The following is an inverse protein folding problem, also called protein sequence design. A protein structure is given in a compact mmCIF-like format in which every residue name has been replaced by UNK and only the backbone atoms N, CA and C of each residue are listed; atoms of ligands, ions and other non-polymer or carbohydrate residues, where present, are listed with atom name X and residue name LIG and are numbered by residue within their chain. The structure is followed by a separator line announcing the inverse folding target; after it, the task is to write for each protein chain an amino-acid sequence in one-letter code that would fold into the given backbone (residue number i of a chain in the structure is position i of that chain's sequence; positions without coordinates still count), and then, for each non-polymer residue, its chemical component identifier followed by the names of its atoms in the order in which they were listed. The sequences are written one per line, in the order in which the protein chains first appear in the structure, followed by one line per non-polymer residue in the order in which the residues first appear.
data_IF_331336377752
#
_entry.id   IF_331336377752
#
_cell.length_a   1.000
_cell.length_b   1.000
_cell.length_c   1.000
_cell.angle_alpha   90.00
_cell.angle_beta   90.00
_cell.angle_gamma   90.00
#
_symmetry.space_group_name_H-M   'P 1'
#
loop_
_entity.id
_entity.type
_entity.pdbx_description
1 polymer ?
#
# COMPACT_ATOMS: atom_id res chain seq x y z
N UNK A 1 32.51 -32.34 13.83
CA UNK A 1 32.10 -32.69 12.58
C UNK A 1 31.01 -31.83 12.05
N UNK A 2 31.00 -31.67 10.45
CA UNK A 2 30.82 -30.72 10.07
C UNK A 2 29.46 -31.07 9.83
N UNK A 3 28.15 -30.12 9.69
CA UNK A 3 26.98 -29.93 9.67
C UNK A 3 26.88 -29.41 8.54
N UNK A 4 26.81 -30.15 6.99
CA UNK A 4 26.56 -29.75 5.67
C UNK A 4 24.79 -29.43 5.85
N UNK A 5 24.75 -28.39 5.79
CA UNK A 5 23.00 -28.06 5.22
C UNK A 5 23.20 -27.82 3.71
N UNK A 6 23.26 -28.55 3.15
CA UNK A 6 22.88 -28.70 1.76
C UNK A 6 22.44 -27.52 0.95
N UNK A 7 22.81 -26.72 0.16
CA UNK A 7 22.43 -25.36 -0.66
C UNK A 7 21.60 -26.15 -1.09
N UNK A 8 20.36 -25.71 -0.70
CA UNK A 8 18.86 -26.13 -2.43
C UNK A 8 18.93 -25.34 -3.14
N UNK A 9 19.58 -25.19 -4.40
CA UNK A 9 19.34 -24.82 -5.45
C UNK A 9 19.07 -23.29 -5.54
N UNK A 10 20.10 -22.38 -5.50
CA UNK A 10 20.97 -21.19 -6.44
C UNK A 10 20.70 -21.11 -7.85
N UNK A 11 19.70 -21.02 -8.62
CA UNK A 11 19.94 -20.86 -9.80
C UNK A 11 20.98 -19.79 -10.77
N UNK A 12 21.80 -20.13 -11.13
CA UNK A 12 23.09 -19.51 -11.70
C UNK A 12 22.77 -18.84 -12.94
N UNK A 13 23.00 -17.82 -13.56
CA UNK A 13 22.73 -17.56 -14.68
C UNK A 13 23.57 -18.13 -15.83
N UNK A 14 24.25 -19.37 -15.45
CA UNK A 14 25.02 -20.59 -16.22
C UNK A 14 24.05 -21.62 -16.26
N UNK A 15 22.99 -21.47 -15.56
CA UNK A 15 21.88 -22.65 -16.02
C UNK A 15 20.74 -22.17 -16.65
N UNK A 16 20.73 -21.26 -16.89
CA UNK A 16 19.72 -20.14 -18.00
C UNK A 16 19.73 -20.74 -19.05
N UNK A 17 18.91 -20.73 -20.50
CA UNK A 17 19.47 -20.79 -21.61
C UNK A 17 20.58 -20.08 -22.19
N UNK A 18 21.64 -20.51 -22.77
CA UNK A 18 22.85 -19.80 -23.76
C UNK A 18 22.51 -19.69 -25.01
N UNK A 19 22.37 -18.34 -25.23
CA UNK A 19 22.02 -18.12 -26.56
C UNK A 19 22.78 -18.40 -28.00
N UNK A 20 23.98 -19.17 -27.74
CA UNK A 20 24.93 -19.67 -28.49
C UNK A 20 24.50 -21.22 -28.95
N UNK A 21 23.83 -21.96 -28.26
CA UNK A 21 22.90 -23.56 -28.09
C UNK A 21 22.03 -22.87 -28.77
N UNK A 22 21.21 -22.06 -29.37
CA UNK A 22 20.20 -21.95 -30.19
C UNK A 22 18.99 -22.65 -29.59
N UNK A 23 18.61 -22.20 -28.02
CA UNK A 23 17.87 -22.89 -27.21
C UNK A 23 15.69 -22.33 -27.95
N UNK A 24 14.86 -23.56 -28.12
CA UNK A 24 13.92 -23.10 -28.86
C UNK A 24 13.15 -21.77 -27.85
N UNK A 25 12.28 -21.00 -28.34
CA UNK A 25 11.63 -20.21 -27.97
C UNK A 25 11.08 -20.65 -26.57
N UNK A 26 10.31 -21.33 -26.65
CA UNK A 26 9.96 -21.96 -25.44
C UNK A 26 10.65 -21.93 -23.97
N UNK A 27 11.65 -22.39 -24.30
CA UNK A 27 13.06 -22.62 -23.48
C UNK A 27 13.62 -21.20 -23.00
N UNK A 28 13.67 -20.45 -23.80
CA UNK A 28 13.87 -18.84 -23.54
C UNK A 28 12.70 -18.22 -22.65
N UNK A 29 11.46 -18.14 -23.00
CA UNK A 29 10.25 -17.65 -22.20
C UNK A 29 10.27 -18.66 -20.54
N UNK A 30 10.50 -19.75 -20.73
CA UNK A 30 10.39 -20.71 -19.53
C UNK A 30 11.63 -20.01 -18.53
N UNK A 31 12.74 -20.01 -18.82
CA UNK A 31 13.75 -19.47 -18.18
C UNK A 31 13.69 -18.01 -17.46
N UNK A 32 12.73 -16.74 -18.71
CA UNK A 32 12.47 -15.29 -18.17
C UNK A 32 11.26 -15.69 -17.49
N UNK A 33 10.49 -16.12 -17.63
CA UNK A 33 9.64 -16.59 -15.97
C UNK A 33 9.88 -16.87 -14.73
N UNK A 34 11.24 -17.96 -14.81
CA UNK A 34 11.94 -17.63 -13.67
C UNK A 34 12.49 -16.47 -13.46
N UNK A 35 12.56 -15.64 -13.88
CA UNK A 35 13.73 -14.55 -13.80
C UNK A 35 12.29 -13.27 -12.90
N UNK A 36 11.26 -13.63 -13.38
CA UNK A 36 10.31 -12.66 -12.96
C UNK A 36 10.76 -12.15 -11.56
N UNK A 37 10.57 -10.81 -11.18
CA UNK A 37 10.68 -10.60 -9.93
C UNK A 37 8.66 -10.03 -9.85
N UNK A 38 8.27 -10.65 -8.58
CA UNK A 38 6.83 -10.36 -8.09
C UNK A 38 6.94 -9.02 -7.48
N UNK A 39 5.82 -7.76 -7.18
CA UNK A 39 5.85 -6.99 -6.54
C UNK A 39 6.28 -6.81 -4.97
N UNK A 40 6.73 -6.09 -4.26
CA UNK A 40 7.14 -6.42 -3.19
C UNK A 40 6.08 -6.42 -2.10
N UNK A 41 5.94 -7.53 -1.59
CA UNK A 41 5.04 -7.46 -0.49
C UNK A 41 5.14 -7.35 0.93
N UNK A 42 4.90 -5.97 1.42
CA UNK A 42 5.86 -5.58 2.92
C UNK A 42 4.92 -6.56 3.80
N UNK A 43 5.87 -7.88 3.89
CA UNK A 43 5.33 -8.64 5.32
C UNK A 43 6.49 -8.50 5.87
N UNK A 44 6.01 -8.67 7.28
CA UNK A 44 7.38 -8.28 8.32
C UNK A 44 8.24 -9.85 8.63
N UNK A 45 7.70 -10.69 7.41
CA UNK A 45 8.31 -11.97 7.70
C UNK A 45 8.26 -12.63 6.50
N UNK A 46 9.16 -12.08 5.27
CA UNK A 46 9.12 -12.57 4.48
C UNK A 46 9.08 -14.43 4.17
N UNK A 47 8.60 -15.31 3.59
CA UNK A 47 8.91 -16.68 3.17
C UNK A 47 10.09 -16.82 2.73
N UNK A 48 10.40 -17.95 3.18
CA UNK A 48 11.98 -18.74 3.18
C UNK A 48 12.47 -18.31 1.50
N UNK A 49 11.43 -18.74 0.80
CA UNK A 49 11.38 -18.33 -0.84
C UNK A 49 11.07 -16.95 -1.29
N UNK A 50 10.90 -16.04 -0.86
CA UNK A 50 11.33 -14.84 -0.87
C UNK A 50 12.51 -14.49 -0.43
N UNK A 51 13.11 -14.82 0.54
CA UNK A 51 15.07 -14.85 0.70
C UNK A 51 15.58 -15.38 -0.46
N UNK A 52 15.13 -16.68 -1.13
CA UNK A 52 15.74 -17.04 -2.27
C UNK A 52 15.40 -16.37 -3.67
N UNK A 53 14.66 -15.85 -4.10
CA UNK A 53 14.02 -14.77 -4.80
C UNK A 53 14.84 -13.68 -4.65
N UNK A 54 14.87 -12.96 -3.58
CA UNK A 54 15.94 -11.60 -3.03
C UNK A 54 17.18 -12.04 -3.74
N UNK A 55 18.22 -13.25 -3.67
CA UNK A 55 18.92 -13.56 -4.16
C UNK A 55 19.72 -13.53 -5.37
N UNK A 56 18.54 -14.11 -6.09
CA UNK A 56 18.22 -14.28 -8.12
C UNK A 56 18.04 -12.59 -8.21
N UNK A 57 17.48 -11.43 -7.46
CA UNK A 57 17.33 -10.68 -7.99
C UNK A 57 18.73 -9.50 -7.74
N UNK A 58 19.50 -9.88 -6.86
CA UNK A 58 20.93 -9.58 -6.79
C UNK A 58 21.96 -10.17 -7.43
N UNK A 59 21.91 -10.95 -8.19
CA UNK A 59 22.75 -11.26 -9.15
C UNK A 59 23.17 -10.32 -10.34
N UNK A 60 24.13 -9.55 -10.08
CA UNK A 60 24.75 -8.86 -11.02
C UNK A 60 25.14 -9.46 -12.53
N UNK A 61 24.70 -10.39 -12.75
CA UNK A 61 24.97 -11.14 -13.88
C UNK A 61 23.78 -11.70 -15.01
N UNK A 62 22.24 -11.59 -13.89
CA UNK A 62 21.47 -11.69 -14.80
C UNK A 62 21.08 -10.05 -15.54
N UNK A 63 21.24 -9.32 -15.11
CA UNK A 63 20.70 -7.58 -16.13
C UNK A 63 21.79 -7.70 -17.60
N UNK A 64 23.18 -8.39 -17.57
CA UNK A 64 23.86 -8.63 -18.58
C UNK A 64 23.43 -10.13 -19.72
N UNK A 65 22.08 -11.10 -18.55
CA UNK A 65 21.88 -12.17 -19.46
C UNK A 65 20.83 -11.41 -20.60
N UNK A 66 20.22 -10.65 -19.22
CA UNK A 66 18.72 -10.03 -20.09
C UNK A 66 18.78 -9.25 -21.30
N UNK A 67 19.93 -8.45 -21.11
CA UNK A 67 20.66 -7.45 -22.18
C UNK A 67 21.02 -8.12 -23.36
N UNK A 68 21.34 -9.09 -23.16
CA UNK A 68 21.89 -10.24 -24.40
C UNK A 68 20.84 -10.64 -24.81
N UNK A 69 19.94 -11.57 -24.55
CA UNK A 69 18.32 -11.38 -25.27
C UNK A 69 18.05 -10.57 -26.04
N UNK A 70 18.03 -9.17 -25.55
CA UNK A 70 17.66 -7.86 -26.25
C UNK A 70 18.10 -7.78 -27.23
N UNK A 71 19.50 -7.83 -27.40
CA UNK A 71 20.52 -7.35 -27.85
C UNK A 71 20.71 -8.31 -29.36
N UNK A 72 19.98 -9.83 -29.28
CA UNK A 72 20.55 -11.31 -29.97
C UNK A 72 18.90 -10.73 -30.74
N UNK A 73 19.21 -11.11 -32.12
CA UNK A 73 18.48 -11.27 -33.57
C UNK A 73 17.70 -12.51 -33.21
N UNK A 74 17.25 -13.14 -32.53
CA UNK A 74 17.33 -14.37 -32.70
C UNK A 74 16.53 -15.45 -33.96
N UNK A 75 17.70 -15.39 -34.78
CA UNK A 75 17.69 -15.46 -36.40
C UNK A 75 17.46 -17.38 -36.15
N UNK A 76 17.39 -18.23 -35.73
CA UNK A 76 17.19 -19.18 -35.26
C UNK A 76 15.94 -20.10 -34.99
N UNK A 77 15.06 -18.82 -34.50
CA UNK A 77 13.73 -18.74 -34.29
C UNK A 77 12.99 -18.14 -35.49
N UNK A 78 12.16 -19.51 -36.20
CA UNK A 78 11.36 -18.60 -37.25
C UNK A 78 9.87 -17.83 -36.77
N UNK A 79 9.16 -17.86 -35.79
CA UNK A 79 8.09 -17.34 -35.70
C UNK A 79 7.95 -15.88 -34.90
N UNK A 80 8.11 -15.25 -35.71
CA UNK A 80 8.18 -13.39 -35.53
C UNK A 80 7.72 -12.73 -33.95
N UNK A 81 6.20 -13.27 -34.13
CA UNK A 81 5.74 -12.99 -33.16
C UNK A 81 6.24 -13.51 -31.65
N UNK A 82 6.36 -15.52 -32.04
CA UNK A 82 7.55 -15.39 -30.66
C UNK A 82 8.98 -14.52 -30.06
N UNK A 83 9.43 -14.05 -31.40
CA UNK A 83 10.90 -13.34 -31.09
C UNK A 83 10.17 -11.48 -30.43
N UNK A 84 9.07 -11.44 -30.69
CA UNK A 84 8.39 -10.04 -29.79
C UNK A 84 8.42 -10.21 -28.89
N UNK A 85 7.82 -11.62 -28.80
CA UNK A 85 7.34 -11.67 -27.08
C UNK A 85 8.64 -12.05 -26.20
N UNK A 86 9.44 -12.59 -26.81
CA UNK A 86 10.94 -12.75 -26.31
C UNK A 86 11.33 -11.97 -25.80
N UNK A 87 11.67 -10.74 -26.56
CA UNK A 87 12.01 -8.91 -26.19
C UNK A 87 11.53 -8.23 -25.25
N UNK A 88 9.89 -8.40 -25.43
CA UNK A 88 8.62 -7.63 -24.50
C UNK A 88 9.35 -8.26 -23.21
N UNK A 89 9.07 -9.74 -22.66
CA UNK A 89 9.11 -10.53 -21.80
C UNK A 89 10.75 -9.78 -20.99
N UNK A 90 12.16 -10.09 -21.64
CA UNK A 90 13.27 -9.61 -21.28
C UNK A 90 13.40 -8.09 -21.25
N UNK A 91 12.86 -7.34 -21.84
CA UNK A 91 12.85 -6.03 -21.26
C UNK A 91 12.20 -5.78 -20.34
N UNK A 92 10.98 -6.11 -19.46
CA UNK A 92 10.28 -6.06 -19.19
C UNK A 92 10.76 -6.68 -17.50
N UNK A 93 12.01 -7.99 -17.63
CA UNK A 93 12.38 -8.34 -16.50
C UNK A 93 13.86 -7.52 -16.34
N UNK A 94 13.77 -6.36 -17.34
CA UNK A 94 15.16 -6.00 -16.88
C UNK A 94 14.87 -4.74 -16.05
N UNK A 95 13.66 -3.95 -16.70
CA UNK A 95 12.79 -3.15 -16.04
C UNK A 95 12.60 -3.36 -14.61
N UNK A 96 11.99 -4.64 -14.43
CA UNK A 96 11.67 -5.00 -13.04
C UNK A 96 12.91 -4.74 -11.99
N UNK A 97 14.16 -4.97 -12.43
CA UNK A 97 15.27 -4.57 -12.10
C UNK A 97 15.96 -3.45 -11.86
N UNK A 98 15.08 -2.29 -12.39
CA UNK A 98 15.78 -0.77 -12.62
C UNK A 98 15.25 0.19 -11.77
N UNK A 99 14.73 -0.68 -10.35
CA UNK A 99 14.12 0.05 -8.76
C UNK A 99 12.97 0.62 -9.34
N UNK A 100 12.21 1.70 -8.00
CA UNK A 100 10.87 1.44 -8.29
C UNK A 100 10.28 2.28 -9.94
N UNK A 101 11.36 3.85 -10.23
CA UNK A 101 11.64 4.20 -11.23
C UNK A 101 12.06 3.99 -12.34
N UNK A 102 12.59 2.79 -12.92
CA UNK A 102 12.38 1.90 -14.05
C UNK A 102 11.61 1.12 -13.96
N UNK A 103 10.91 0.76 -12.98
CA UNK A 103 9.52 -0.37 -13.03
C UNK A 103 8.78 -0.01 -14.07
N UNK A 104 7.98 -0.50 -14.73
CA UNK A 104 6.75 -0.26 -15.43
C UNK A 104 5.43 -0.25 -14.14
N UNK A 105 3.91 0.20 -14.68
CA UNK A 105 3.30 -0.35 -13.72
C UNK A 105 2.57 -2.15 -13.64
N UNK A 106 2.16 -1.60 -12.20
CA UNK A 106 2.18 -2.99 -11.46
C UNK A 106 0.37 -3.19 -10.46
N UNK A 107 0.33 -4.96 -10.11
CA UNK A 107 -0.68 -4.93 -9.26
C UNK A 107 -0.27 -5.14 -8.40
N UNK A 108 -0.23 -5.02 -7.21
CA UNK A 108 0.02 -5.46 -5.73
C UNK A 108 -1.02 -5.54 -4.91
N UNK A 109 -0.87 -6.69 -3.95
CA UNK A 109 -1.86 -7.30 -3.20
C UNK A 109 -1.39 -6.58 -1.63
N UNK A 110 -2.38 -6.25 -1.23
CA UNK A 110 -1.95 -6.04 0.61
C UNK A 110 -2.90 -6.73 1.57
N UNK A 111 -2.28 -7.43 2.66
CA UNK A 111 -2.58 -8.48 3.56
C UNK A 111 -3.39 -7.23 4.87
N UNK A 112 -4.70 -7.18 4.81
CA UNK A 112 -5.00 -6.42 5.79
C UNK A 112 -5.80 -6.91 7.00
N UNK A 113 -5.18 -6.79 8.51
CA UNK A 113 -5.63 -7.66 9.22
C UNK A 113 -7.08 -7.46 10.10
N UNK A 114 -8.23 -8.22 9.89
CA UNK A 114 -9.27 -8.11 10.15
C UNK A 114 -9.64 -7.41 12.20
N UNK A 115 -8.81 -7.72 12.54
CA UNK A 115 -8.13 -8.31 14.28
C UNK A 115 -7.33 -8.68 14.61
N UNK A 116 -7.20 -8.32 15.94
CA UNK A 116 -5.66 -7.86 16.31
C UNK A 116 -4.82 -9.03 16.60
N UNK A 117 -5.51 -10.10 16.74
CA UNK A 117 -5.15 -11.81 17.12
C UNK A 117 -4.64 -11.84 15.49
N UNK A 118 -4.77 -11.28 14.45
CA UNK A 118 -4.12 -11.78 12.76
C UNK A 118 -3.36 -10.87 13.04
N UNK A 119 -2.48 -9.74 13.83
CA UNK A 119 -1.30 -9.11 13.73
C UNK A 119 -0.43 -10.36 14.16
N UNK A 120 -0.68 -11.06 15.18
CA UNK A 120 0.38 -11.66 15.93
C UNK A 120 0.39 -12.76 15.19
N UNK A 121 -0.74 -13.59 14.13
CA UNK A 121 -0.25 -14.57 13.39
C UNK A 121 0.86 -14.69 12.38
N UNK A 122 1.47 -14.17 12.06
CA UNK A 122 2.94 -13.86 11.17
C UNK A 122 3.91 -14.61 11.95
N UNK A 123 4.33 -14.78 13.28
CA UNK A 123 5.39 -15.49 14.05
C UNK A 123 4.47 -16.84 14.29
N UNK A 124 3.84 -17.26 13.88
CA UNK A 124 4.01 -19.44 13.90
C UNK A 124 3.90 -20.08 12.45
N UNK A 125 4.39 -20.85 12.16
CA UNK A 125 4.46 -21.49 11.23
C UNK A 125 2.82 -22.09 11.11
N UNK A 126 2.21 -21.81 9.97
CA UNK A 126 0.42 -22.69 9.81
C UNK A 126 1.31 -23.85 8.91
N UNK A 127 1.21 -24.98 9.50
CA UNK A 127 0.87 -26.27 8.33
C UNK A 127 -0.72 -25.85 7.99
N UNK A 128 -0.88 -26.65 6.58
CA UNK A 128 -2.51 -26.36 6.11
C UNK A 128 -3.45 -27.42 6.46
N UNK A 129 -4.60 -26.58 7.02
CA UNK A 129 -5.25 -27.21 7.86
C UNK A 129 -6.50 -27.49 6.60
N UNK A 130 -6.88 -29.14 5.91
CA UNK A 130 -7.82 -28.86 5.17
C UNK A 130 -9.51 -28.51 5.56
N UNK A 131 -10.06 -28.19 4.58
CA UNK A 131 -11.52 -27.76 4.52
C UNK A 131 -12.41 -29.08 5.14
N UNK A 132 -13.54 -28.11 5.78
CA UNK A 132 -14.46 -28.86 5.59
C UNK A 132 -16.03 -27.94 6.52
N UNK A 133 -16.67 -27.94 5.16
CA UNK A 133 -18.35 -28.01 5.79
C UNK A 133 -19.33 -27.01 6.33
N UNK A 134 -19.57 -25.93 5.85
CA UNK A 134 -20.79 -25.19 6.14
C UNK A 134 -21.16 -25.00 7.38
N UNK A 135 -21.51 -24.03 8.09
CA UNK A 135 -22.82 -23.51 8.77
C UNK A 135 -22.70 -21.70 8.78
N UNK A 136 -23.34 -20.97 8.04
CA UNK A 136 -23.67 -19.01 8.40
C UNK A 136 -22.82 -18.67 9.33
N UNK A 137 -22.14 -17.86 8.75
CA UNK A 137 -21.19 -16.58 9.65
C UNK A 137 -20.42 -15.98 8.98
N UNK A 138 -20.19 -15.15 8.88
CA UNK A 138 -18.95 -13.93 8.09
C UNK A 138 -17.70 -14.19 9.00
N UNK A 139 -17.08 -15.10 8.79
CA UNK A 139 -16.04 -14.98 9.94
C UNK A 139 -15.02 -14.04 10.06
N UNK A 140 -15.18 -14.02 10.60
CA UNK A 140 -13.89 -12.44 11.06
C UNK A 140 -12.44 -13.08 11.50
N UNK A 141 -12.22 -14.17 11.40
CA UNK A 141 -11.05 -14.76 12.12
C UNK A 141 -9.63 -14.75 10.81
N UNK A 142 -9.59 -13.55 9.89
CA UNK A 142 -8.85 -13.59 9.02
C UNK A 142 -8.37 -11.87 8.37
N UNK A 143 -7.42 -12.16 6.86
CA UNK A 143 -7.25 -11.00 6.75
C UNK A 143 -8.25 -11.23 5.62
N UNK A 144 -8.35 -9.37 5.12
CA UNK A 144 -9.01 -9.10 3.62
C UNK A 144 -7.50 -8.74 2.86
N UNK A 145 -7.64 -9.27 1.69
CA UNK A 145 -6.97 -8.91 0.43
C UNK A 145 -7.49 -7.66 -0.46
N UNK A 146 -6.66 -6.69 -0.34
CA UNK A 146 -6.71 -5.57 -1.26
C UNK A 146 -6.01 -5.43 -2.43
N UNK A 147 -6.55 -5.63 -3.55
CA UNK A 147 -5.70 -5.68 -4.55
C UNK A 147 -5.28 -3.63 -4.92
N UNK A 148 -4.14 -3.32 -5.09
CA UNK A 148 -3.98 -1.83 -6.18
C UNK A 148 -3.30 -1.62 -7.10
N UNK A 149 -3.86 -1.22 -8.19
CA UNK A 149 -2.42 -0.67 -9.31
C UNK A 149 -1.82 0.53 -8.85
N UNK A 150 -0.60 0.46 -9.05
CA UNK A 150 0.30 1.75 -8.93
C UNK A 150 0.73 1.67 -10.70
N UNK A 151 0.40 2.85 -10.90
CA UNK A 151 0.90 3.13 -12.00
C UNK A 151 2.48 3.25 -12.19
N UNK A 152 3.14 3.34 -13.62
CA UNK A 152 4.32 3.72 -13.60
C UNK A 152 5.06 5.19 -12.97
N UNK A 153 5.46 5.21 -11.84
CA UNK A 153 6.01 6.52 -11.31
C UNK A 153 6.82 7.08 -12.52
N UNK A 154 6.22 8.49 -13.09
CA UNK A 154 6.75 9.24 -13.89
C UNK A 154 6.52 10.59 -13.61
N UNK A 155 7.63 11.39 -13.16
CA UNK A 155 7.99 12.54 -12.80
C UNK A 155 7.46 13.04 -11.21
N UNK A 156 6.64 14.24 -11.02
CA UNK A 156 6.53 14.21 -9.52
C UNK A 156 5.16 13.74 -9.44
N UNK A 157 4.79 12.59 -9.47
CA UNK A 157 3.59 11.50 -9.35
C UNK A 157 3.77 10.75 -8.28
N UNK A 158 3.99 10.84 -7.18
CA UNK A 158 4.53 10.95 -5.62
C UNK A 158 3.14 10.15 -4.97
N UNK A 159 1.41 10.57 -5.48
CA UNK A 159 0.26 9.84 -4.95
C UNK A 159 0.01 8.73 -5.95
N UNK A 160 0.40 8.58 -6.54
CA UNK A 160 0.08 7.06 -7.38
C UNK A 160 1.20 5.89 -7.10
N UNK A 161 2.12 5.95 -5.88
CA UNK A 161 2.89 4.75 -5.57
C UNK A 161 2.05 4.38 -4.10
N UNK A 162 2.39 3.30 -3.70
CA UNK A 162 1.59 3.04 -1.68
C UNK A 162 2.84 3.35 -1.53
N UNK A 163 2.83 4.14 -0.48
CA UNK A 163 3.62 4.14 0.69
C UNK A 163 3.79 3.22 2.30
N UNK A 164 5.09 3.17 2.44
CA UNK A 164 4.89 2.10 3.96
C UNK A 164 3.96 2.86 5.28
N UNK A 165 3.97 4.37 4.89
CA UNK A 165 2.62 4.69 6.22
C UNK A 165 1.68 4.37 6.19
N UNK A 166 1.10 4.38 4.52
CA UNK A 166 -0.07 3.70 4.55
C UNK A 166 -0.58 2.15 4.98
N UNK A 167 0.69 1.99 4.41
CA UNK A 167 0.66 0.00 4.97
C UNK A 167 0.33 -0.20 6.40
N UNK A 168 1.47 0.33 7.24
CA UNK A 168 1.17 0.54 8.85
C UNK A 168 0.10 1.02 9.08
N UNK A 169 -0.52 2.29 8.77
CA UNK A 169 -1.72 2.54 8.99
C UNK A 169 -3.24 1.65 8.48
N UNK A 170 -3.44 1.19 7.42
CA UNK A 170 -4.23 0.07 7.04
C UNK A 170 -4.31 -1.30 8.39
N UNK A 171 -2.88 -1.76 8.52
CA UNK A 171 -2.81 -2.62 9.74
C UNK A 171 -3.42 -1.94 10.98
N UNK A 172 -3.06 -1.15 11.41
CA UNK A 172 -3.54 0.05 12.64
C UNK A 172 -4.70 -0.43 12.61
N UNK A 173 -5.93 0.09 11.83
CA UNK A 173 -7.44 -0.06 11.84
C UNK A 173 -8.21 -1.06 12.86
N UNK A 174 -7.59 -2.36 12.67
CA UNK A 174 -8.40 -3.51 13.12
C UNK A 174 -7.78 -3.28 15.07
N UNK A 175 -6.37 -2.69 15.47
CA UNK A 175 -6.35 -2.37 16.32
C UNK A 175 -7.50 -0.84 17.10
N UNK A 176 -7.33 -0.23 16.34
CA UNK A 176 -8.28 1.28 16.20
C UNK A 176 -9.59 0.83 16.80
N UNK A 177 -9.94 -0.11 15.49
CA UNK A 177 -11.25 -0.95 16.03
C UNK A 177 -11.54 -1.67 17.36
N UNK A 178 -11.06 -2.50 17.96
CA UNK A 178 -10.91 -3.04 18.84
C UNK A 178 -10.57 -2.23 20.19
N UNK A 179 -9.78 -1.29 20.66
CA UNK A 179 -9.87 -0.05 21.65
C UNK A 179 -10.64 0.30 21.95
N UNK A 180 -11.17 -0.30 22.91
CA UNK A 180 -12.64 0.63 23.59
C UNK A 180 -12.75 2.07 23.88
N UNK A 181 -11.33 2.49 24.06
CA UNK A 181 -11.45 4.28 24.14
C UNK A 181 -11.47 4.62 22.78
N UNK A 182 -11.13 4.09 21.63
CA UNK A 182 -11.52 4.17 20.10
C UNK A 182 -13.04 4.16 19.90
N UNK A 183 -13.76 5.12 19.29
CA UNK A 183 -15.04 5.55 18.92
C UNK A 183 -15.48 4.30 18.06
N UNK A 184 -17.15 3.78 18.18
CA UNK A 184 -17.72 3.03 17.22
C UNK A 184 -18.18 3.99 16.31
N UNK A 185 -18.22 3.23 15.19
CA UNK A 185 -18.96 4.19 13.90
C UNK A 185 -20.05 3.62 13.97
N UNK A 186 -21.22 4.18 13.55
CA UNK A 186 -22.68 3.14 12.87
C UNK A 186 -21.84 2.74 10.94
N UNK A 187 -23.23 2.00 10.93
CA UNK A 187 -22.70 1.59 9.69
C UNK A 187 -23.58 3.21 8.63
N UNK A 188 -24.09 3.66 8.58
CA UNK A 188 -24.47 5.05 8.01
C UNK A 188 -23.26 6.15 8.35
N UNK A 189 -22.44 5.97 9.16
CA UNK A 189 -21.33 7.66 9.46
C UNK A 189 -20.02 6.86 8.34
N UNK A 190 -19.83 8.11 7.79
CA UNK A 190 -18.78 8.13 6.80
C UNK A 190 -17.67 8.07 7.22
N UNK A 191 -16.16 7.73 6.50
CA UNK A 191 -15.29 7.85 6.91
C UNK A 191 -14.88 8.86 5.61
N UNK A 192 -13.73 10.24 6.20
CA UNK A 192 -12.97 10.04 4.87
C UNK A 192 -11.46 10.14 4.98
N UNK A 193 -10.94 9.89 3.95
CA UNK A 193 -9.49 9.82 3.79
C UNK A 193 -9.08 11.18 2.97
N UNK A 194 -8.04 11.94 3.49
CA UNK A 194 -7.77 13.07 3.02
C UNK A 194 -6.09 12.64 2.12
N UNK A 195 -5.80 13.02 0.88
CA UNK A 195 -4.47 12.53 0.58
C UNK A 195 -4.68 10.80 0.56
N UNK A 196 -5.83 10.24 -0.38
CA UNK A 196 -5.80 9.37 -0.04
C UNK A 196 -4.46 7.88 -1.12
N UNK A 197 -3.71 8.91 -2.25
CA UNK A 197 -2.70 8.11 -3.39
C UNK A 197 -4.25 6.98 -3.79
N UNK A 198 -2.75 5.78 -3.51
CA UNK A 198 -3.99 4.15 -4.41
C UNK A 198 -5.00 4.36 -3.46
N UNK A 199 -5.14 4.74 -2.75
CA UNK A 199 -6.87 4.42 -1.44
C UNK A 199 -6.37 3.17 0.04
N UNK A 200 -5.07 2.93 -0.12
CA UNK A 200 -4.97 1.74 0.76
C UNK A 200 -5.65 1.59 2.22
N UNK A 201 -5.44 3.08 2.43
CA UNK A 201 -6.02 3.10 3.61
C UNK A 201 -7.74 2.92 4.53
N UNK A 202 -8.32 3.90 3.15
CA UNK A 202 -9.84 4.37 3.60
C UNK A 202 -10.42 2.83 2.86
N UNK A 203 -9.71 1.88 1.83
CA UNK A 203 -10.43 0.68 1.50
C UNK A 203 -10.18 -0.26 2.50
N UNK A 204 -9.30 -0.73 3.00
CA UNK A 204 -9.16 -1.18 4.52
C UNK A 204 -9.96 -0.19 5.72
N UNK A 205 -9.85 0.77 5.80
CA UNK A 205 -10.80 1.19 6.87
C UNK A 205 -12.70 0.51 6.45
N UNK A 206 -13.04 1.10 5.14
CA UNK A 206 -13.88 0.27 4.67
C UNK A 206 -14.61 -1.27 5.45
N UNK A 207 -13.26 -2.02 5.07
CA UNK A 207 -13.79 -3.35 4.79
C UNK A 207 -13.56 -3.31 6.75
N UNK A 208 -12.66 -3.03 7.49
CA UNK A 208 -12.53 -3.28 8.36
C UNK A 208 -13.61 -2.77 9.52
N UNK A 209 -13.69 -1.47 9.38
CA UNK A 209 -15.13 -0.88 10.21
C UNK A 209 -16.28 -1.54 10.11
N UNK A 210 -16.72 -1.26 8.26
CA UNK A 210 -17.75 -1.97 7.77
C UNK A 210 -18.42 -0.95 7.95
N UNK A 211 -18.01 0.18 7.25
CA UNK A 211 -18.63 1.57 7.03
C UNK A 211 -18.34 2.08 5.50
N UNK A 212 -19.38 3.28 5.39
CA UNK A 212 -19.04 3.49 4.08
C UNK A 212 -17.92 4.62 4.32
N UNK A 213 -16.39 5.01 2.88
CA UNK A 213 -15.53 5.35 3.15
C UNK A 213 -14.94 6.19 1.98
N UNK A 214 -14.98 7.97 2.44
CA UNK A 214 -14.93 8.58 1.12
C UNK A 214 -13.43 8.99 0.95
N UNK A 215 -12.80 8.38 -0.49
CA UNK A 215 -11.29 8.34 -0.84
C UNK A 215 -11.24 9.93 -1.60
N UNK A 216 -10.58 10.21 -0.78
CA UNK A 216 -10.09 12.14 -1.69
C UNK A 216 -8.54 12.33 -1.89
N UNK A 217 -8.52 13.12 -3.28
CA UNK A 217 -6.59 13.46 -3.74
C UNK A 217 -7.07 14.19 -4.64
N UNK A 218 -5.83 14.98 -5.33
CA UNK A 218 -6.61 15.66 -6.47
C UNK A 218 -6.92 15.12 -7.72
N UNK A 219 -6.92 15.91 -8.63
CA UNK A 219 -7.80 15.16 -10.09
C UNK A 219 -7.15 14.69 -10.71
N UNK A 220 -5.72 14.78 -10.70
CA UNK A 220 -4.85 13.98 -11.11
C UNK A 220 -4.75 12.49 -10.83
N UNK A 221 -5.25 12.17 -9.36
CA UNK A 221 -4.54 11.44 -8.97
C UNK A 221 -5.97 9.72 -8.79
N UNK A 222 -7.36 10.77 -8.83
CA UNK A 222 -8.36 10.62 -8.39
C UNK A 222 -9.06 9.22 -9.94
N UNK A 223 -8.75 9.61 -10.96
CA UNK A 223 -8.84 8.40 -12.39
C UNK A 223 -8.16 6.90 -11.35
N UNK A 224 -7.02 7.05 -10.98
CA UNK A 224 -6.31 5.66 -10.64
C UNK A 224 -7.24 4.76 -9.25
N UNK A 225 -7.58 6.17 -8.33
CA UNK A 225 -7.82 6.40 -7.10
C UNK A 225 -9.11 5.30 -7.18
N UNK A 226 -10.37 5.88 -8.00
CA UNK A 226 -11.34 5.52 -8.64
C UNK A 226 -11.14 4.02 -9.05
N UNK A 227 -10.16 3.18 -10.30
CA UNK A 227 -9.86 1.81 -10.36
C UNK A 227 -9.84 0.98 -9.51
N UNK A 228 -8.68 1.24 -8.76
CA UNK A 228 -8.72 0.69 -6.93
C UNK A 228 -9.93 0.48 -6.54
N UNK A 229 -10.67 1.56 -6.01
CA UNK A 229 -11.62 1.59 -5.70
C UNK A 229 -13.03 0.52 -6.12
N UNK A 230 -12.80 0.28 -7.57
CA UNK A 230 -14.05 -0.17 -8.69
C UNK A 230 -13.16 -1.76 -8.09
N UNK A 231 -11.48 -2.04 -8.44
CA UNK A 231 -11.34 -3.45 -7.93
C UNK A 231 -11.65 -4.21 -6.92
N UNK A 232 -11.89 -3.52 -5.89
CA UNK A 232 -11.93 -3.97 -4.34
C UNK A 232 -13.12 -3.68 -3.96
N UNK A 233 -14.27 -3.31 -4.75
CA UNK A 233 -15.89 -3.09 -4.25
C UNK A 233 -16.66 -4.24 -3.68
N UNK A 234 -16.45 -5.51 -4.50
CA UNK A 234 -16.80 -6.66 -4.09
C UNK A 234 -16.23 -7.06 -2.62
N UNK A 235 -15.11 -7.35 -2.30
CA UNK A 235 -14.39 -7.57 -1.21
C UNK A 235 -14.74 -6.81 -0.21
N UNK A 236 -14.86 -5.71 -0.35
CA UNK A 236 -15.62 -4.40 0.47
C UNK A 236 -17.04 -4.77 0.36
N UNK A 237 -17.67 -4.88 -0.21
CA UNK A 237 -19.29 -5.10 0.15
C UNK A 237 -19.50 -5.94 0.68
N UNK A 238 -18.69 -7.35 0.34
CA UNK A 238 -18.83 -8.75 0.91
C UNK A 238 -18.87 -8.72 2.62
N UNK A 239 -17.80 -7.39 3.10
CA UNK A 239 -17.88 -7.30 4.61
C UNK A 239 -18.59 -6.24 4.96
N UNK A 240 -19.83 -5.38 4.59
CA UNK A 240 -20.53 -4.66 4.73
C UNK A 240 -19.88 -3.33 4.73
N UNK A 241 -18.82 -2.67 3.93
CA UNK A 241 -18.76 -1.68 3.57
C UNK A 241 -18.78 -0.97 2.47
N UNK A 242 -18.69 0.06 1.86
CA UNK A 242 -18.78 0.63 0.67
C UNK A 242 -17.08 2.09 0.41
N UNK A 243 -16.93 1.69 -0.69
CA UNK A 243 -16.35 3.10 -1.00
C UNK A 243 -16.70 4.01 -1.78
N UNK A 244 -16.35 5.30 -2.01
CA UNK A 244 -16.85 5.84 -3.57
C UNK A 244 -15.47 6.91 -2.99
N UNK A 245 -14.90 7.85 -4.39
CA UNK A 245 -13.81 8.90 -4.59
C UNK A 245 -14.55 10.00 -5.21
N UNK A 246 -13.30 10.92 -5.16
CA UNK A 246 -13.83 12.37 -5.44
C UNK A 246 -12.55 13.56 -5.26
N UNK A 247 -12.41 14.49 -5.97
CA UNK A 247 -11.77 15.57 -5.65
C UNK A 247 -11.74 16.09 -4.47
N UNK A 248 -11.24 16.23 -3.49
CA UNK A 248 -11.04 17.20 -2.72
C UNK A 248 -9.23 18.27 -2.64
N UNK A 249 -9.15 19.24 -3.27
CA UNK A 249 -8.17 19.98 -3.40
C UNK A 249 -8.10 20.81 -1.36
N UNK A 250 -6.90 20.66 -0.85
CA UNK A 250 -6.97 21.40 0.45
C UNK A 250 -6.51 22.83 0.53
N UNK A 251 -6.17 23.15 -0.89
CA UNK A 251 -6.62 25.00 -0.84
C UNK A 251 -7.65 25.48 -0.74
N UNK A 252 -8.92 24.48 -1.02
CA UNK A 252 -10.12 24.73 -1.04
C UNK A 252 -11.30 23.77 -0.53
N UNK A 253 -11.21 23.05 0.91
CA UNK A 253 -11.58 22.07 1.54
C UNK A 253 -13.42 22.62 1.12
N UNK A 254 -13.57 23.76 0.98
CA UNK A 254 -15.18 24.21 0.93
C UNK A 254 -15.76 23.41 -0.79
N UNK A 255 -14.86 23.51 -1.79
CA UNK A 255 -15.52 22.95 -3.01
C UNK A 255 -15.68 21.34 -2.94
N UNK A 256 -15.54 20.76 -1.92
CA UNK A 256 -15.94 19.52 -1.87
C UNK A 256 -17.10 18.94 -1.31
N UNK A 257 -17.99 18.45 -2.00
CA UNK A 257 -19.71 18.18 -1.53
C UNK A 257 -19.79 16.52 -1.51
N UNK A 258 -19.73 16.07 -0.46
CA UNK A 258 -19.80 14.56 -0.30
C UNK A 258 -21.12 14.38 -1.07
N UNK A 259 -21.40 13.02 -1.59
CA UNK A 259 -22.46 12.65 -2.36
C UNK A 259 -23.03 12.04 -0.68
N UNK A 260 -24.78 12.28 -0.86
CA UNK A 260 -25.58 12.31 -0.06
C UNK A 260 -25.51 13.16 0.87
N UNK A 261 -25.15 14.80 1.13
CA UNK A 261 -25.58 15.43 1.71
C UNK A 261 -26.44 16.60 1.39
N UNK A 262 -27.61 15.76 0.79
CA UNK A 262 -28.79 16.79 0.02
C UNK A 262 -29.85 16.78 1.22
N UNK A 263 -29.22 16.06 2.51
CA UNK A 263 -30.12 16.12 3.95
C UNK A 263 -29.33 16.53 5.47
N UNK A 264 -28.03 16.81 5.13
CA UNK A 264 -27.03 17.21 6.35
C UNK A 264 -27.07 19.02 5.57
N UNK A 265 -27.05 19.50 6.88
CA UNK A 265 -26.87 20.77 6.49
C UNK A 265 -25.67 21.65 7.41
N UNK A 266 -24.62 21.10 8.05
CA UNK A 266 -23.59 21.08 7.94
C UNK A 266 -22.29 20.86 7.11
N UNK A 267 -21.06 21.16 7.05
CA UNK A 267 -20.09 20.84 6.84
C UNK A 267 -19.36 20.17 7.02
N UNK A 268 -19.38 19.88 8.08
CA UNK A 268 -18.59 19.41 9.36
C UNK A 268 -19.66 17.73 9.73
N UNK A 269 -18.93 16.75 8.96
CA UNK A 269 -20.26 15.79 8.70
C UNK A 269 -19.37 14.38 9.11
N UNK A 270 -17.92 14.46 9.13
CA UNK A 270 -17.07 13.07 8.97
C UNK A 270 -16.75 12.59 11.00
N UNK A 271 -16.87 11.66 11.30
CA UNK A 271 -16.69 11.36 12.98
C UNK A 271 -15.05 10.97 12.61
N UNK A 272 -15.01 10.11 11.67
CA UNK A 272 -13.61 10.17 11.20
C UNK A 272 -12.78 10.45 9.84
N UNK A 273 -11.31 11.29 10.80
CA UNK A 273 -10.42 11.45 9.29
C UNK A 273 -9.49 10.19 9.47
N UNK A 274 -9.18 10.22 8.19
CA UNK A 274 -7.60 9.42 7.72
C UNK A 274 -6.85 10.30 6.91
N UNK A 275 -5.40 10.00 7.34
CA UNK A 275 -4.41 10.68 6.44
C UNK A 275 -2.97 9.83 6.63
N UNK A 276 -2.36 9.52 5.58
CA UNK A 276 -0.86 8.65 5.68
C UNK A 276 -0.40 9.14 4.66
N UNK A 277 0.92 9.62 5.30
CA UNK A 277 1.69 10.42 4.63
C UNK A 277 1.52 11.87 4.13
N UNK A 278 0.78 12.66 4.41
CA UNK A 278 1.13 13.93 3.90
C UNK A 278 1.48 15.52 4.03
N UNK A 279 2.53 15.25 4.22
CA UNK A 279 4.00 16.24 4.72
C UNK A 279 4.59 15.82 3.89
N UNK A 280 5.17 16.38 2.71
CA UNK A 280 6.25 16.56 2.22
C UNK A 280 6.36 18.21 1.23
N UNK A 281 6.11 18.84 2.19
CA UNK A 281 6.11 20.79 1.86
C UNK A 281 5.51 21.36 2.71
N UNK A 282 6.49 22.54 2.88
CA UNK A 282 6.13 23.62 4.02
C UNK A 282 4.66 24.20 4.19
N UNK A 283 3.76 24.35 3.16
CA UNK A 283 2.31 24.65 2.80
C UNK A 283 1.29 23.24 3.58
N UNK A 284 1.87 22.02 3.57
CA UNK A 284 1.12 20.75 3.98
C UNK A 284 0.51 20.49 5.19
N UNK A 285 1.42 21.31 6.61
CA UNK A 285 0.74 21.41 7.99
C UNK A 285 -0.73 22.26 7.81
N UNK A 286 -0.44 23.53 7.29
CA UNK A 286 -1.64 24.55 7.34
C UNK A 286 -2.75 24.22 6.24
N UNK A 287 -2.74 23.77 5.34
CA UNK A 287 -3.29 23.29 4.01
C UNK A 287 -4.82 21.76 5.07
N UNK A 288 -3.34 21.16 5.27
CA UNK A 288 -4.48 20.02 6.36
C UNK A 288 -5.10 20.31 7.35
N UNK A 289 -4.73 20.75 8.00
CA UNK A 289 -5.05 21.42 9.42
C UNK A 289 -6.39 21.91 8.81
N UNK A 290 -6.37 22.95 7.91
CA UNK A 290 -7.20 23.83 7.41
C UNK A 290 -8.86 22.73 7.05
N UNK A 291 -8.02 21.39 6.18
CA UNK A 291 -9.11 20.40 6.16
C UNK A 291 -9.72 19.57 6.59
N UNK A 292 -9.48 19.25 7.84
CA UNK A 292 -9.54 18.79 9.20
C UNK A 292 -10.60 19.92 9.67
N UNK A 293 -10.14 20.76 9.78
CA UNK A 293 -10.94 22.16 10.91
C UNK A 293 -12.50 22.34 9.96
N UNK A 294 -12.26 21.77 8.67
CA UNK A 294 -13.57 22.28 7.62
C UNK A 294 -14.49 20.75 7.51
N UNK A 295 -14.01 19.68 7.87
CA UNK A 295 -14.57 18.17 7.84
C UNK A 295 -15.16 17.76 8.80
N UNK A 296 -13.97 17.59 9.53
CA UNK A 296 -14.17 16.64 10.79
C UNK A 296 -15.32 17.19 11.81
N UNK A 297 -16.62 16.35 11.84
CA UNK A 297 -17.75 16.83 12.74
C UNK A 297 -17.32 17.00 14.38
N UNK A 298 -18.34 17.67 14.68
CA UNK A 298 -18.12 18.49 15.90
C UNK A 298 -18.89 17.90 16.96
N UNK A 299 -18.16 16.77 17.46
CA UNK A 299 -19.04 15.64 17.95
C UNK A 299 -17.97 15.19 19.09
N UNK A 300 -17.86 14.42 20.10
CA UNK A 300 -16.71 14.02 21.52
C UNK A 300 -16.12 13.08 21.01
N UNK A 301 -16.69 11.88 19.74
CA UNK A 301 -16.64 10.77 18.83
C UNK A 301 -15.87 11.20 17.97
N UNK A 302 -15.90 12.49 17.53
CA UNK A 302 -14.78 12.75 16.30
C UNK A 302 -13.52 12.50 16.69
N UNK A 303 -12.86 11.94 15.71
CA UNK A 303 -11.48 11.54 15.34
C UNK A 303 -10.97 12.07 13.93
N UNK A 304 -9.71 11.99 14.17
CA UNK A 304 -8.53 12.35 13.00
C UNK A 304 -7.33 11.16 13.67
N UNK A 305 -7.34 10.94 12.44
CA UNK A 305 -5.99 9.82 12.66
C UNK A 305 -4.92 9.88 11.57
N UNK A 306 -3.47 10.23 12.15
CA UNK A 306 -2.55 10.20 10.64
C UNK A 306 -1.28 9.57 11.02
N UNK A 307 -1.26 8.77 10.06
CA UNK A 307 0.25 8.03 10.19
C UNK A 307 1.27 8.74 8.85
N UNK A 308 2.61 9.26 9.88
CA UNK A 308 3.61 9.87 9.22
C UNK A 308 4.87 9.26 9.22
N UNK A 309 5.84 9.77 8.61
CA UNK A 309 7.40 8.58 8.27
C UNK A 309 8.06 10.13 9.15
N UNK A 310 9.17 9.66 10.45
CA UNK A 310 9.71 10.24 10.76
C UNK A 310 11.47 10.24 10.13
N UNK A 311 11.03 11.52 9.17
CA UNK A 311 12.32 11.94 8.62
C UNK A 311 13.10 13.45 8.72
N UNK A 312 14.43 13.48 9.48
CA UNK A 312 14.53 14.33 9.41
C UNK A 312 14.64 15.73 9.25
N UNK A 313 14.36 15.97 7.70
CA UNK A 313 14.05 17.23 6.90
C UNK A 313 12.57 17.28 6.89
N UNK A 314 12.11 16.70 7.49
CA UNK A 314 10.51 16.90 7.86
C UNK A 314 10.60 17.45 9.49
N UNK A 315 11.07 17.37 10.69
CA UNK A 315 11.18 18.00 11.44
C UNK A 315 10.16 18.96 11.55
N UNK A 316 10.51 20.01 11.21
CA UNK A 316 9.75 21.37 11.44
C UNK A 316 8.21 21.06 11.20
N UNK A 317 8.47 20.84 9.95
CA UNK A 317 6.53 20.67 9.40
C UNK A 317 5.47 19.58 10.36
N UNK A 318 6.81 18.78 11.14
CA UNK A 318 5.60 17.72 11.94
C UNK A 318 5.52 18.22 12.49
N UNK A 319 6.29 19.41 13.49
CA UNK A 319 5.90 20.06 14.57
C UNK A 319 4.80 21.36 14.12
N UNK A 320 5.35 22.09 13.05
CA UNK A 320 3.81 23.13 13.00
C UNK A 320 2.33 22.19 12.55
N UNK A 321 2.33 21.26 11.92
CA UNK A 321 0.98 20.29 11.94
C UNK A 321 0.69 20.24 13.57
N UNK A 322 1.06 19.54 14.37
CA UNK A 322 1.04 19.46 15.72
C UNK A 322 0.37 20.80 16.40
N UNK A 323 0.82 21.59 15.91
CA UNK A 323 0.56 23.39 16.76
C UNK A 323 -0.69 23.49 16.10
N UNK A 324 -0.86 23.72 14.71
CA UNK A 324 -1.77 23.79 14.13
C UNK A 324 -3.27 23.05 14.55
N UNK A 325 -2.92 21.87 14.22
CA UNK A 325 -3.88 21.06 15.44
C UNK A 325 -4.23 21.44 16.43
N UNK A 326 -3.42 21.41 17.56
CA UNK A 326 -3.78 22.36 18.41
C UNK A 326 -4.44 23.33 18.30
N UNK A 327 -3.92 24.89 17.76
CA UNK A 327 -4.46 25.74 17.62
C UNK A 327 -6.60 25.86 17.32
N UNK A 328 -6.90 24.92 16.12
CA UNK A 328 -7.85 24.42 15.88
C UNK A 328 -8.68 23.99 16.97
N UNK A 329 -8.01 23.95 17.80
CA UNK A 329 -8.82 23.04 18.99
C UNK A 329 -8.89 21.21 19.27
N UNK A 330 -8.38 20.44 18.80
CA UNK A 330 -7.68 19.10 18.60
C UNK A 330 -6.78 19.20 19.72
N UNK A 331 -6.61 17.63 20.36
CA UNK A 331 -5.75 17.25 21.84
C UNK A 331 -4.87 16.53 20.88
N UNK A 332 -3.99 15.93 21.29
CA UNK A 332 -3.48 14.36 20.95
C UNK A 332 -4.32 13.34 21.76
N UNK A 333 -4.83 11.93 21.95
CA UNK A 333 -5.29 11.52 22.21
C UNK A 333 -4.63 10.12 22.47
N UNK A 334 -4.01 9.49 21.65
CA UNK A 334 -2.96 8.32 21.66
C UNK A 334 -1.98 8.85 20.23
N UNK A 335 -0.73 7.73 20.88
CA UNK A 335 0.23 8.57 19.59
C UNK A 335 1.36 7.06 20.09
N UNK A 336 2.04 6.89 19.06
CA UNK A 336 3.24 5.77 19.02
C UNK A 336 4.21 5.97 17.82
N UNK A 337 5.40 4.83 17.94
CA UNK A 337 5.85 4.65 16.51
C UNK A 337 5.95 3.29 15.94
N UNK A 338 6.36 3.32 14.68
CA UNK A 338 6.55 1.84 14.42
C UNK A 338 7.17 1.58 13.07
N UNK A 339 7.72 0.84 12.93
CA UNK A 339 8.46 0.40 11.32
C UNK A 339 8.46 -0.24 10.74
N UNK A 340 7.86 0.41 9.32
CA UNK A 340 7.60 -0.61 8.04
C UNK A 340 8.98 -0.61 7.11
N UNK A 341 8.95 -1.13 5.84
CA UNK A 341 9.84 -1.13 5.06
C UNK A 341 9.15 -0.62 3.80
N UNK A 342 9.85 -0.17 3.13
CA UNK A 342 9.60 0.67 1.75
C UNK A 342 10.09 -0.22 0.61
N UNK A 343 9.98 0.31 -0.78
CA UNK A 343 10.42 -0.27 -2.20
C UNK A 343 11.76 0.16 -2.27
N UNK A 344 12.30 0.95 -1.34
CA UNK A 344 14.08 1.41 -1.55
C UNK A 344 14.14 0.26 -0.78
N UNK A 345 16.01 0.00 -1.40
CA UNK A 345 17.00 -0.80 -0.49
C UNK A 345 17.88 0.28 -0.23
N UNK A 346 17.97 0.05 1.49
CA UNK A 346 19.30 0.31 2.18
C UNK A 346 20.11 0.26 1.84
N UNK A 347 21.76 0.93 2.33
CA UNK A 347 22.91 0.91 2.35
C UNK A 347 23.35 -0.66 2.48
N UNK A 348 22.84 -1.23 3.09
CA UNK A 348 22.74 -3.07 3.81
C UNK A 348 22.51 -4.02 2.63
N UNK A 349 21.88 -3.30 1.51
CA UNK A 349 20.85 -4.04 0.22
C UNK A 349 19.64 -4.44 0.69
N UNK A 350 19.57 -4.71 1.86
CA UNK A 350 18.02 -4.88 2.67
C UNK A 350 17.00 -3.69 2.48
N UNK A 351 15.30 -4.40 2.58
CA UNK A 351 14.73 -3.22 2.41
C UNK A 351 14.95 -1.87 3.33
N UNK A 352 14.61 -0.75 3.31
CA UNK A 352 14.46 0.27 3.46
C UNK A 352 14.10 0.44 4.95
N UNK A 353 13.96 0.51 5.86
CA UNK A 353 12.97 0.60 7.16
C UNK A 353 12.92 2.10 7.00
N UNK A 354 11.69 2.12 7.29
CA UNK A 354 11.27 3.42 7.53
C UNK A 354 10.36 3.65 9.22
N UNK A 355 10.43 4.61 10.01
CA UNK A 355 10.13 4.56 11.03
C UNK A 355 9.02 5.41 11.00
N UNK A 356 7.82 5.42 11.53
CA UNK A 356 6.47 6.09 11.47
C UNK A 356 6.05 6.62 12.64
N UNK A 357 5.67 7.21 12.74
CA UNK A 357 4.58 8.48 13.77
C UNK A 357 3.26 8.24 13.80
N UNK A 358 2.35 7.19 14.80
CA UNK A 358 1.33 7.45 14.10
C UNK A 358 0.58 8.17 15.50
N UNK A 359 -0.40 8.60 15.30
CA UNK A 359 -1.06 9.80 16.13
C UNK A 359 -2.38 9.37 15.87
N UNK A 360 -3.63 10.04 17.06
CA UNK A 360 -5.27 9.70 17.31
C UNK A 360 -5.30 11.68 17.65
N UNK A 361 -6.16 12.48 17.34
CA UNK A 361 -6.56 13.37 17.71
C UNK A 361 -7.84 13.25 17.82
N UNK A 362 -8.77 14.28 19.12
CA UNK A 362 -9.74 14.83 19.51
C UNK A 362 -9.79 15.82 19.77
N UNK A 363 -11.22 16.71 19.20
CA UNK A 363 -11.42 17.68 20.25
C UNK A 363 -11.56 18.02 21.74
N UNK A 364 -11.07 19.49 21.75
CA UNK A 364 -10.75 19.92 23.57
C UNK A 364 -12.01 19.42 23.74
N UNK A 365 -12.53 19.11 25.02
CA UNK A 365 -13.29 19.25 25.80
C UNK A 365 -13.93 20.64 26.35
N UNK A 366 -14.89 21.13 25.81
CA UNK A 366 -15.40 22.53 26.28
C UNK A 366 -15.77 21.92 27.74
N UNK A 367 -15.28 23.13 28.83
CA UNK A 367 -15.56 22.42 30.21
C UNK A 367 -16.65 23.70 30.20
#
# INVERSE_FOLDING_TARGET
MGNILADEDDVHVLDLPQLYTKPPATTILEALDLLKIEPQTWQQNPPKAALSRHRLERNEEVPAYLTRIISSSLLWIENGEAKEQIWEVASKRLSERSGRTGMGSFDRHFNIPLRTDALQGAKQKSQPSEANGMTGGLHDKGTVVLELHEPTLTGDNLGLKTWASSHLLARRLCSLRENENFPKFDQEEIVLELGSGTGLVGLAAAAVFRTQTFLTDLPEIVPNLRKNAEANAQVIKDRGGSVDCGVLDWTNPSAFTPPNQRSRSSPNNFPLILAADPIYSPEHPSLLANAVAYHLAHVDDARLVIELPIREAYGPERQNLRERLSVIGLRLSDEGEETGVDDWIGQDGELAEIKCWWSVWSWRKHW
#
